data_IF_999638789640
#
_entry.id   IF_999638789640
#
_cell.length_a   1.000
_cell.length_b   1.000
_cell.length_c   1.000
_cell.angle_alpha   90.00
_cell.angle_beta   90.00
_cell.angle_gamma   90.00
#
_symmetry.space_group_name_H-M   'P 1'
#
loop_
_entity.id
_entity.type
_entity.pdbx_description
1 polymer ?
#
# COMPACT_ATOMS: atom_id res chain seq x y z
N UNK A 1 -26.71 -71.43 -26.55
CA UNK A 1 -25.63 -70.35 -26.49
C UNK A 1 -25.77 -68.59 -26.12
N UNK A 2 -24.89 -68.71 -25.27
CA UNK A 2 -25.23 -67.90 -24.34
C UNK A 2 -23.88 -66.75 -24.71
N UNK A 3 -24.75 -65.49 -24.61
CA UNK A 3 -23.84 -64.18 -24.98
C UNK A 3 -23.32 -63.63 -23.76
N UNK A 4 -21.97 -63.80 -23.68
CA UNK A 4 -21.25 -63.05 -23.03
C UNK A 4 -20.89 -61.73 -23.18
N UNK A 5 -21.66 -60.71 -22.05
CA UNK A 5 -21.53 -59.19 -22.16
C UNK A 5 -20.07 -58.76 -21.12
N UNK A 6 -18.92 -58.32 -21.77
CA UNK A 6 -17.82 -57.87 -20.97
C UNK A 6 -17.65 -56.45 -20.50
N UNK A 7 -18.64 -56.53 -19.75
CA UNK A 7 -18.73 -54.82 -19.41
C UNK A 7 -17.09 -54.10 -18.86
N UNK A 8 -16.30 -53.24 -19.55
CA UNK A 8 -15.23 -52.79 -19.63
C UNK A 8 -15.27 -51.32 -18.38
N UNK A 9 -15.18 -51.71 -17.37
CA UNK A 9 -15.02 -50.40 -16.44
C UNK A 9 -14.13 -49.76 -16.82
N UNK A 10 -13.93 -48.56 -17.43
CA UNK A 10 -13.28 -47.66 -17.72
C UNK A 10 -13.21 -46.60 -16.36
N UNK A 11 -11.88 -46.58 -15.50
CA UNK A 11 -11.53 -46.22 -14.50
C UNK A 11 -11.24 -44.92 -14.82
N UNK A 12 -12.18 -43.87 -15.05
CA UNK A 12 -11.20 -42.62 -15.07
C UNK A 12 -10.04 -41.91 -14.16
N UNK A 13 -9.19 -42.01 -13.76
CA UNK A 13 -8.41 -41.66 -12.92
C UNK A 13 -8.51 -39.96 -13.15
N UNK A 14 -9.52 -39.08 -12.30
CA UNK A 14 -9.41 -37.92 -12.21
C UNK A 14 -8.39 -37.24 -11.56
N UNK A 15 -6.99 -37.00 -12.10
CA UNK A 15 -6.27 -36.73 -11.74
C UNK A 15 -6.71 -34.97 -11.35
N UNK A 16 -6.93 -34.48 -10.26
CA UNK A 16 -6.98 -33.57 -9.50
C UNK A 16 -5.77 -32.60 -9.40
N UNK A 17 -5.21 -31.97 -10.05
CA UNK A 17 -4.54 -30.97 -10.18
C UNK A 17 -4.67 -30.20 -9.29
N UNK A 18 -4.32 -29.82 -8.09
CA UNK A 18 -4.22 -28.75 -7.40
C UNK A 18 -3.50 -28.07 -8.08
N UNK A 19 -4.04 -26.86 -8.84
CA UNK A 19 -3.57 -25.66 -9.34
C UNK A 19 -3.90 -25.02 -7.94
N UNK A 20 -2.62 -25.22 -7.26
CA UNK A 20 -2.22 -23.84 -6.57
C UNK A 20 -2.61 -22.19 -7.38
N UNK A 21 -3.49 -21.87 -6.85
CA UNK A 21 -3.66 -20.32 -7.80
C UNK A 21 -2.57 -20.05 -7.39
N UNK A 22 -1.48 -19.35 -8.27
CA UNK A 22 -0.10 -18.19 -8.38
C UNK A 22 -0.88 -16.82 -8.34
N UNK A 23 -1.03 -16.85 -6.79
CA UNK A 23 -1.35 -15.27 -6.93
C UNK A 23 -0.92 -14.22 -7.45
N UNK A 24 -1.76 -13.88 -8.70
CA UNK A 24 -0.63 -12.99 -9.63
C UNK A 24 -0.92 -11.45 -8.70
N UNK A 25 0.80 -11.52 -8.58
CA UNK A 25 0.57 -10.27 -7.99
C UNK A 25 0.90 -9.07 -9.08
N UNK A 26 -0.49 -8.32 -9.49
CA UNK A 26 -0.44 -7.77 -10.19
C UNK A 26 0.64 -6.28 -10.66
N UNK A 27 1.41 -6.07 -9.72
CA UNK A 27 2.29 -4.87 -9.78
C UNK A 27 3.86 -5.64 -10.11
N UNK A 28 3.97 -7.02 -10.34
CA UNK A 28 5.54 -7.45 -10.41
C UNK A 28 5.73 -7.99 -12.04
N UNK A 29 4.61 -8.26 -12.90
CA UNK A 29 5.04 -9.57 -14.01
C UNK A 29 4.29 -8.81 -15.41
N UNK A 30 3.45 -7.63 -15.20
CA UNK A 30 3.26 -7.12 -16.17
C UNK A 30 3.98 -5.87 -16.58
N UNK A 31 4.24 -5.35 -17.83
CA UNK A 31 4.65 -4.07 -18.56
C UNK A 31 3.58 -2.70 -17.78
N UNK A 32 3.02 -2.94 -17.39
CA UNK A 32 1.53 -2.21 -16.71
C UNK A 32 2.51 -1.38 -15.87
N UNK A 33 2.56 0.02 -16.22
CA UNK A 33 2.77 1.10 -14.93
C UNK A 33 1.77 0.80 -13.72
N UNK A 34 3.03 0.80 -12.86
CA UNK A 34 2.52 1.30 -10.91
C UNK A 34 1.68 2.09 -11.01
N UNK A 35 0.80 1.95 -11.07
CA UNK A 35 -0.69 3.16 -11.21
C UNK A 35 -0.85 3.57 -9.75
N UNK A 36 -0.94 4.88 -9.09
CA UNK A 36 -1.54 5.67 -8.27
C UNK A 36 -2.89 4.74 -7.44
N UNK A 37 -3.04 4.99 -5.95
CA UNK A 37 -3.79 3.76 -5.68
C UNK A 37 -4.95 5.41 -5.12
N UNK A 38 -6.08 5.43 -5.80
CA UNK A 38 -7.08 6.45 -5.41
C UNK A 38 -8.21 5.98 -4.81
N UNK A 39 -8.67 6.27 -3.86
CA UNK A 39 -9.95 6.21 -3.53
C UNK A 39 -10.78 6.91 -3.10
N UNK A 40 -12.03 6.85 -3.22
CA UNK A 40 -13.43 7.88 -3.26
C UNK A 40 -13.59 7.74 -4.58
N UNK A 41 -14.37 9.23 -5.33
CA UNK A 41 -14.72 9.31 -6.53
C UNK A 41 -13.30 9.83 -7.54
N UNK A 42 -12.80 9.49 -8.19
CA UNK A 42 -12.09 9.90 -9.02
C UNK A 42 -12.15 11.05 -9.87
N UNK A 43 -13.56 11.49 -9.93
CA UNK A 43 -14.14 12.61 -10.67
C UNK A 43 -14.61 13.60 -9.53
N UNK A 44 -14.14 13.38 -8.16
CA UNK A 44 -14.37 14.60 -7.27
C UNK A 44 -13.92 15.72 -7.37
N UNK A 45 -14.57 17.05 -7.50
CA UNK A 45 -14.14 18.54 -7.69
C UNK A 45 -12.68 18.62 -6.80
N UNK A 46 -12.90 17.89 -5.38
CA UNK A 46 -12.12 17.89 -4.38
C UNK A 46 -10.94 17.18 -4.49
N UNK A 47 -9.50 16.86 -5.03
CA UNK A 47 -8.46 15.91 -4.82
C UNK A 47 -7.54 16.22 -3.31
N UNK A 48 -7.31 15.44 -2.96
CA UNK A 48 -6.34 15.18 -1.75
C UNK A 48 -5.59 14.28 -2.40
N UNK A 49 -4.21 14.48 -2.31
CA UNK A 49 -3.02 13.94 -2.32
C UNK A 49 -1.96 13.72 -0.73
N UNK A 50 -1.50 12.72 -0.64
CA UNK A 50 -0.95 12.99 0.99
C UNK A 50 0.10 11.68 0.25
N UNK A 51 1.49 12.54 0.69
CA UNK A 51 2.69 11.93 0.95
C UNK A 51 2.90 11.99 2.33
N UNK A 52 3.32 10.43 2.45
CA UNK A 52 3.51 9.81 4.01
C UNK A 52 4.47 9.27 3.60
N UNK A 53 5.33 8.54 5.15
CA UNK A 53 6.31 7.84 5.09
C UNK A 53 5.33 6.47 6.46
N UNK A 54 6.33 5.46 5.78
CA UNK A 54 5.73 4.54 6.88
C UNK A 54 6.22 4.31 8.48
N UNK A 55 7.54 4.80 8.36
CA UNK A 55 8.69 5.13 9.58
C UNK A 55 8.30 6.51 10.39
N UNK A 56 7.64 7.20 9.50
CA UNK A 56 7.05 8.70 10.74
C UNK A 56 5.63 8.75 11.57
N UNK A 57 6.04 8.54 12.46
CA UNK A 57 5.26 8.88 14.14
C UNK A 57 3.56 9.51 13.54
N UNK A 58 3.99 10.85 13.06
CA UNK A 58 2.92 11.47 12.72
C UNK A 58 2.05 11.19 11.46
N UNK A 59 2.44 10.50 10.71
CA UNK A 59 1.97 9.79 9.47
C UNK A 59 0.59 8.65 10.34
N UNK A 60 1.35 7.80 11.46
CA UNK A 60 0.43 7.05 11.89
C UNK A 60 -0.56 7.60 12.98
N UNK A 61 -0.26 9.24 13.71
CA UNK A 61 -1.32 9.53 14.15
C UNK A 61 -2.71 9.90 13.25
N UNK A 62 -1.97 10.35 12.03
CA UNK A 62 -2.89 10.90 10.96
C UNK A 62 -3.73 9.96 10.54
N UNK A 63 -2.81 8.56 10.09
CA UNK A 63 -3.94 7.47 9.84
C UNK A 63 -5.05 6.84 10.76
N UNK A 64 -4.11 6.84 12.34
CA UNK A 64 -5.37 6.31 12.99
C UNK A 64 -6.48 7.46 13.85
N UNK A 65 -6.34 8.78 13.61
CA UNK A 65 -7.48 9.76 13.80
C UNK A 65 -8.12 10.45 12.38
N UNK A 66 -6.82 11.47 12.48
CA UNK A 66 -7.68 12.08 10.97
C UNK A 66 -8.36 11.33 10.01
N UNK A 67 -7.66 10.46 9.27
CA UNK A 67 -8.26 9.43 8.13
C UNK A 67 -9.11 9.04 8.48
N UNK A 68 -9.84 8.71 9.25
CA UNK A 68 -10.84 7.69 9.82
C UNK A 68 -11.83 8.77 9.21
N UNK A 69 -11.81 10.02 9.88
CA UNK A 69 -12.99 11.29 9.76
C UNK A 69 -12.80 11.68 8.42
N UNK A 70 -11.53 12.03 7.82
CA UNK A 70 -11.36 12.48 6.40
C UNK A 70 -12.49 10.88 5.59
N UNK A 71 -12.20 9.81 5.88
CA UNK A 71 -12.61 8.80 5.24
C UNK A 71 -14.15 8.83 5.27
N UNK A 72 -14.81 8.95 6.29
CA UNK A 72 -16.09 8.37 6.77
C UNK A 72 -17.17 9.86 6.21
N UNK A 73 -16.57 11.00 6.72
CA UNK A 73 -17.01 12.05 5.67
C UNK A 73 -17.12 12.71 4.21
N UNK A 74 -15.71 12.06 4.09
CA UNK A 74 -15.77 13.06 2.75
C UNK A 74 -15.23 11.80 1.28
N UNK A 75 -14.90 10.63 1.58
CA UNK A 75 -14.43 9.97 0.50
C UNK A 75 -15.46 8.73 0.35
N UNK A 76 -15.95 8.00 1.44
CA UNK A 76 -17.05 7.49 1.42
C UNK A 76 -18.38 7.32 0.96
N UNK A 77 -18.43 9.60 1.18
CA UNK A 77 -19.67 10.38 0.39
C UNK A 77 -19.47 10.68 -0.87
N UNK A 78 -18.34 10.62 -1.56
CA UNK A 78 -17.66 10.69 -2.78
C UNK A 78 -17.33 12.40 -3.23
N UNK A 79 -17.47 12.71 -1.71
CA UNK A 79 -16.98 14.61 -2.03
C UNK A 79 -15.62 14.91 -2.40
N UNK A 80 -14.43 13.67 -2.02
CA UNK A 80 -13.19 14.12 -2.41
C UNK A 80 -12.94 12.88 -3.37
N UNK A 81 -11.87 12.80 -4.05
CA UNK A 81 -10.69 11.81 -4.21
C UNK A 81 -9.60 11.76 -3.30
N UNK A 82 -9.16 10.82 -3.25
CA UNK A 82 -7.46 10.89 -1.94
C UNK A 82 -6.89 9.49 -2.51
N UNK A 83 -5.48 9.86 -2.75
CA UNK A 83 -4.11 9.11 -3.18
C UNK A 83 -3.58 9.24 -2.15
N UNK A 84 -3.07 7.88 -1.80
CA UNK A 84 -1.82 7.50 -1.37
C UNK A 84 -0.22 8.25 -2.09
N UNK A 85 0.54 8.50 -1.78
CA UNK A 85 2.04 8.82 -2.36
C UNK A 85 3.19 8.47 -1.37
N UNK A 86 3.67 7.42 -1.84
CA UNK A 86 5.47 7.68 -0.97
C UNK A 86 6.20 8.47 -0.98
N UNK A 87 6.44 8.73 0.14
CA UNK A 87 7.74 9.40 0.70
C UNK A 87 8.46 9.26 1.49
N UNK A 88 9.44 8.30 1.30
CA UNK A 88 10.44 7.64 1.92
C UNK A 88 11.49 8.53 2.29
N UNK A 89 11.55 8.29 4.14
CA UNK A 89 12.74 8.88 4.79
C UNK A 89 13.70 8.85 4.41
N UNK A 90 13.81 7.05 4.55
CA UNK A 90 15.18 6.51 4.53
C UNK A 90 15.44 4.86 4.35
N UNK A 91 16.08 3.88 3.92
CA UNK A 91 16.57 2.68 3.08
C UNK A 91 15.14 1.98 3.91
N UNK A 92 14.46 2.01 5.35
CA UNK A 92 13.44 1.18 5.54
C UNK A 92 12.25 1.35 5.51
N UNK A 93 12.06 2.70 5.12
CA UNK A 93 10.90 3.51 4.73
C UNK A 93 10.96 2.88 3.30
N UNK A 94 11.91 3.12 2.27
CA UNK A 94 11.64 2.14 1.00
C UNK A 94 11.37 0.78 0.66
N UNK A 95 11.64 0.06 2.02
CA UNK A 95 11.47 -1.61 1.88
C UNK A 95 9.90 -1.75 2.61
N UNK A 96 9.58 -1.06 3.02
CA UNK A 96 8.55 -0.99 3.81
C UNK A 96 7.01 -0.37 2.69
N UNK A 97 7.72 0.67 1.52
CA UNK A 97 7.05 0.88 0.65
C UNK A 97 7.19 -0.50 0.15
N UNK A 98 7.96 -0.63 -0.59
CA UNK A 98 8.48 -2.07 -1.99
C UNK A 98 7.02 -3.44 -1.12
N UNK A 99 7.44 -3.58 0.16
CA UNK A 99 6.27 -4.61 0.69
C UNK A 99 4.72 -3.92 -0.03
N UNK A 100 4.20 -2.49 0.28
CA UNK A 100 2.70 -2.14 -0.13
C UNK A 100 2.83 -2.65 -1.58
N UNK A 101 3.30 -2.04 -2.24
CA UNK A 101 3.76 -2.23 -3.65
C UNK A 101 3.48 -3.53 -4.62
N UNK A 102 4.13 -4.66 -3.28
CA UNK A 102 4.06 -6.34 -3.39
C UNK A 102 2.67 -6.44 -3.20
N UNK A 103 1.95 -6.04 -2.36
CA UNK A 103 0.64 -6.51 -1.85
C UNK A 103 -0.31 -6.26 -2.81
N UNK A 104 -1.76 -7.26 -3.12
CA UNK A 104 -3.05 -6.55 -4.18
C UNK A 104 -3.10 -5.38 -3.76
N UNK A 105 -3.85 -4.73 -4.92
CA UNK A 105 -4.03 -3.76 -4.89
C UNK A 105 -5.63 -3.48 -3.47
N UNK A 106 -6.57 -4.65 -3.38
CA UNK A 106 -7.24 -4.96 -2.26
C UNK A 106 -6.86 -4.88 -0.67
N UNK A 107 -5.27 -5.13 -0.59
CA UNK A 107 -4.82 -5.16 0.55
C UNK A 107 -3.77 -4.09 0.76
N UNK A 108 -3.83 -3.04 -0.38
CA UNK A 108 -2.61 -2.12 0.04
C UNK A 108 -3.17 -1.27 1.14
N UNK A 109 -4.40 -0.73 1.45
CA UNK A 109 -4.63 0.57 2.55
C UNK A 109 -4.83 -0.11 3.32
N UNK A 110 -4.93 -2.12 3.70
CA UNK A 110 -5.32 -2.30 5.10
C UNK A 110 -3.43 -2.77 5.36
N UNK A 111 -3.30 -3.29 4.69
CA UNK A 111 -1.72 -3.49 5.13
C UNK A 111 -0.68 -2.19 5.43
N UNK A 112 -0.89 -0.82 4.92
CA UNK A 112 -0.43 0.62 5.36
C UNK A 112 -1.33 0.95 6.41
N UNK A 113 -2.52 0.81 6.79
CA UNK A 113 -2.74 0.99 8.18
C UNK A 113 -2.12 0.16 9.12
N UNK A 114 -1.56 -1.36 9.03
CA UNK A 114 -1.54 -2.16 9.86
C UNK A 114 0.43 -1.54 10.23
N UNK A 115 0.86 -1.55 8.84
CA UNK A 115 2.04 -1.33 9.46
C UNK A 115 2.25 0.19 10.24
N UNK A 116 1.33 1.35 9.75
CA UNK A 116 1.43 2.57 10.64
C UNK A 116 1.09 2.56 11.81
N UNK A 117 -0.11 1.73 12.47
CA UNK A 117 -0.22 1.40 13.62
C UNK A 117 0.15 0.45 14.42
N UNK A 118 1.68 -0.38 13.54
CA UNK A 118 2.38 -1.24 14.82
C UNK A 118 3.71 -0.74 14.41
N UNK A 119 4.25 0.32 14.10
CA UNK A 119 5.44 0.75 13.53
C UNK A 119 6.55 0.17 14.83
N UNK A 120 5.99 0.26 15.90
CA UNK A 120 6.94 -0.15 17.01
C UNK A 120 7.18 -1.73 17.06
N UNK A 121 6.50 -2.29 16.32
CA UNK A 121 6.64 -3.85 15.90
C UNK A 121 7.66 -4.54 14.75
N UNK A 122 7.45 -3.89 14.24
CA UNK A 122 8.38 -3.60 12.67
C UNK A 122 9.99 -3.21 12.34
N UNK A 123 10.08 -1.75 12.93
CA UNK A 123 10.87 -0.72 13.73
C UNK A 123 11.95 -1.25 14.52
N UNK A 124 13.10 -2.53 14.19
CA UNK A 124 13.64 -2.81 15.14
C UNK A 124 14.79 -1.68 15.65
N UNK A 125 15.43 -1.23 16.38
CA UNK A 125 16.52 -0.54 16.93
C UNK A 125 17.00 -1.71 17.85
N UNK A 126 17.02 -1.94 18.57
CA UNK A 126 17.63 -2.79 19.64
C UNK A 126 19.28 -2.96 18.90
N UNK A 127 19.36 -3.00 17.87
CA UNK A 127 21.11 -3.37 17.32
C UNK A 127 21.21 -1.79 16.12
N UNK A 128 22.06 -0.75 16.71
CA UNK A 128 21.35 0.22 14.95
C UNK A 128 22.75 -0.13 13.88
N UNK A 129 23.64 -1.17 14.05
CA UNK A 129 24.33 -1.63 12.89
C UNK A 129 23.30 -2.69 11.88
N UNK A 130 22.35 -2.86 12.76
CA UNK A 130 21.59 -4.20 12.08
C UNK A 130 19.98 -3.75 11.86
N UNK A 131 19.87 -2.23 11.78
CA UNK A 131 18.53 -1.44 11.71
C UNK A 131 17.51 -2.26 10.82
N UNK A 132 17.95 -2.05 9.61
CA UNK A 132 17.45 -2.47 7.74
C UNK A 132 17.06 -3.48 7.83
N UNK A 133 18.31 -4.90 8.44
CA UNK A 133 17.92 -6.13 8.54
C UNK A 133 16.81 -6.62 9.10
N UNK A 134 17.34 -6.44 10.56
CA UNK A 134 15.91 -6.75 11.49
C UNK A 134 14.79 -6.15 11.31
N UNK A 135 15.04 -5.35 10.74
CA UNK A 135 13.62 -4.28 10.61
C UNK A 135 13.10 -5.15 8.83
N UNK A 136 13.46 -5.22 8.52
CA UNK A 136 13.62 -6.26 7.26
C UNK A 136 12.53 -7.68 7.47
N UNK A 137 13.17 -7.83 8.40
CA UNK A 137 12.90 -9.57 8.48
C UNK A 137 11.73 -9.26 9.44
N UNK A 138 11.52 -8.18 10.11
CA UNK A 138 10.13 -8.48 11.17
C UNK A 138 8.91 -7.93 9.83
N UNK A 139 9.79 -7.14 8.93
CA UNK A 139 8.03 -6.53 7.67
C UNK A 139 7.94 -8.07 6.98
N UNK A 140 8.73 -9.45 6.58
CA UNK A 140 8.51 -10.18 6.32
C UNK A 140 7.34 -11.01 6.60
N UNK A 141 7.36 -10.78 8.12
CA UNK A 141 6.35 -11.51 9.08
C UNK A 141 5.23 -10.91 8.83
N UNK A 142 5.01 -9.34 8.97
CA UNK A 142 3.71 -8.72 8.33
C UNK A 142 3.47 -9.69 6.81
N UNK A 143 4.01 -9.41 5.97
CA UNK A 143 4.32 -9.46 4.54
C UNK A 143 2.84 -10.94 4.74
N UNK A 144 3.30 -11.80 5.33
CA UNK A 144 3.04 -13.11 5.34
C UNK A 144 1.28 -13.00 6.01
N UNK A 145 1.34 -12.39 6.48
CA UNK A 145 -0.37 -12.02 6.97
C UNK A 145 -1.40 -11.45 6.20
N UNK A 146 -0.77 -10.80 5.01
CA UNK A 146 -1.68 -10.40 3.69
C UNK A 146 -1.01 -10.89 2.60
N UNK A 147 -0.93 -12.05 2.49
CA UNK A 147 -0.72 -13.02 1.82
C UNK A 147 0.87 -13.39 0.44
N UNK A 148 1.97 -12.27 1.21
CA UNK A 148 2.83 -11.61 0.66
C UNK A 148 3.89 -13.38 0.79
N UNK A 149 4.29 -13.80 0.38
CA UNK A 149 5.73 -15.17 0.88
C UNK A 149 6.76 -14.17 0.81
N UNK A 150 7.76 -14.99 1.76
CA UNK A 150 9.13 -14.26 1.87
C UNK A 150 9.99 -13.97 0.87
N UNK A 151 9.78 -15.25 -0.20
CA UNK A 151 10.35 -15.32 -1.59
C UNK A 151 9.48 -14.29 -2.18
N UNK A 152 8.44 -13.75 -2.91
CA UNK A 152 7.80 -12.95 -2.87
C UNK A 152 8.17 -11.31 -2.60
N UNK A 153 8.17 -11.25 -1.53
CA UNK A 153 8.43 -9.58 -0.72
C UNK A 153 10.01 -10.04 -1.06
N UNK A 154 11.00 -10.57 -1.01
CA UNK A 154 12.35 -10.31 -1.55
C UNK A 154 12.77 -10.47 -3.27
N UNK A 155 11.52 -10.69 -4.35
CA UNK A 155 11.34 -10.47 -5.45
C UNK A 155 10.69 -8.52 -5.82
N UNK A 156 10.43 -8.00 -4.58
CA UNK A 156 9.79 -6.88 -4.48
C UNK A 156 10.76 -5.57 -4.04
N UNK A 157 11.36 -6.83 -3.34
CA UNK A 157 12.79 -5.83 -2.61
C UNK A 157 13.82 -5.38 -3.66
N UNK A 158 14.00 -6.24 -4.51
CA UNK A 158 15.47 -6.35 -5.68
C UNK A 158 14.18 -5.73 -7.11
N UNK A 159 13.04 -5.14 -7.11
CA UNK A 159 12.22 -5.00 -7.71
C UNK A 159 12.46 -3.17 -8.28
N UNK A 160 13.54 -3.36 -9.44
CA UNK A 160 14.00 -1.56 -9.79
C UNK A 160 12.73 -0.68 -10.12
N UNK A 161 11.65 -1.35 -10.42
CA UNK A 161 10.62 -0.48 -11.12
C UNK A 161 10.06 0.22 -9.71
N UNK A 162 9.43 -0.97 -9.21
CA UNK A 162 8.74 -0.77 -7.73
C UNK A 162 9.50 0.44 -7.11
N UNK A 163 10.92 0.68 -6.79
CA UNK A 163 12.02 1.21 -6.65
C UNK A 163 12.43 2.41 -7.24
N UNK A 164 12.38 2.70 -8.56
CA UNK A 164 12.03 4.14 -9.40
C UNK A 164 10.96 4.76 -9.40
N UNK A 165 9.70 4.04 -9.21
CA UNK A 165 8.02 4.84 -8.84
C UNK A 165 8.35 5.27 -7.19
N UNK A 166 8.54 4.61 -6.37
CA UNK A 166 8.83 5.20 -4.85
C UNK A 166 9.67 6.33 -5.09
N UNK A 167 10.74 6.55 -5.11
CA UNK A 167 11.86 7.37 -5.30
C UNK A 167 11.58 8.73 -6.21
N UNK A 168 10.95 8.23 -7.18
CA UNK A 168 10.32 9.22 -8.39
C UNK A 168 8.97 10.02 -7.67
N UNK A 169 8.19 9.17 -6.73
CA UNK A 169 6.87 10.31 -6.21
C UNK A 169 7.85 10.98 -5.00
N UNK A 170 8.88 10.99 -4.19
CA UNK A 170 9.73 11.90 -3.56
C UNK A 170 9.91 13.02 -4.27
N UNK A 171 10.76 12.52 -5.10
CA UNK A 171 11.45 13.55 -6.48
C UNK A 171 10.64 14.69 -6.82
N UNK A 172 9.34 14.27 -7.10
CA UNK A 172 7.95 14.96 -7.76
C UNK A 172 7.59 15.72 -6.55
N UNK A 173 7.75 15.35 -5.43
CA UNK A 173 6.89 16.10 -3.96
C UNK A 173 7.56 17.28 -4.42
N UNK A 174 8.76 17.06 -3.86
CA UNK A 174 9.91 17.98 -3.91
C UNK A 174 9.82 19.09 -5.06
N UNK A 175 9.67 18.74 -6.12
CA UNK A 175 10.15 19.15 -6.88
C UNK A 175 8.92 20.17 -7.71
N UNK A 176 7.68 19.59 -7.15
CA UNK A 176 6.19 20.14 -7.73
C UNK A 176 5.51 20.96 -6.77
N UNK A 177 5.67 20.54 -5.42
CA UNK A 177 4.93 21.11 -4.48
C UNK A 177 5.77 21.78 -3.10
N UNK A 178 7.38 21.33 -3.40
CA UNK A 178 8.37 22.02 -2.00
C UNK A 178 8.13 21.00 -1.11
N UNK A 179 7.22 19.93 -0.63
CA UNK A 179 7.28 18.89 0.35
C UNK A 179 8.57 18.27 0.90
N UNK A 180 8.78 18.71 1.96
CA UNK A 180 9.89 18.28 2.65
C UNK A 180 9.79 18.03 3.90
N UNK A 181 8.82 17.41 4.24
CA UNK A 181 8.13 16.74 5.43
C UNK A 181 6.99 15.55 5.41
N UNK A 182 6.47 14.90 6.43
CA UNK A 182 5.52 14.01 6.04
C UNK A 182 5.00 14.13 6.84
N UNK A 183 3.30 13.56 8.05
CA UNK A 183 2.72 13.89 6.25
C UNK A 183 2.48 15.19 5.45
N UNK A 184 2.36 15.18 4.46
CA UNK A 184 2.15 16.45 3.54
C UNK A 184 1.06 16.31 2.74
N UNK A 185 0.15 17.50 2.67
CA UNK A 185 -1.23 16.76 1.48
C UNK A 185 -1.33 17.96 1.10
N UNK A 186 -1.30 17.45 -0.45
CA UNK A 186 -1.97 18.42 -1.66
C UNK A 186 -3.48 18.26 -1.87
N UNK A 187 -3.72 19.34 -1.70
CA UNK A 187 -5.29 19.74 -1.62
C UNK A 187 -5.53 20.92 -3.04
N UNK A 188 -6.04 20.31 -3.88
CA UNK A 188 -6.83 21.09 -5.32
C UNK A 188 -4.86 21.75 -5.83
N UNK A 189 -3.69 21.18 -5.67
CA UNK A 189 -2.26 22.12 -5.41
C UNK A 189 -2.10 22.27 -4.45
N UNK A 190 -2.55 22.96 -2.89
CA UNK A 190 -1.97 23.73 -2.07
C UNK A 190 -1.56 22.65 -1.10
N UNK A 191 -0.23 23.28 -0.33
CA UNK A 191 0.55 22.43 0.62
C UNK A 191 -0.16 22.50 1.55
N UNK A 192 -0.40 21.57 2.52
CA UNK A 192 -0.60 21.58 3.94
C UNK A 192 0.12 20.29 4.19
N UNK A 193 1.28 20.89 5.31
CA UNK A 193 1.93 20.52 5.53
C UNK A 193 1.68 19.73 7.56
N UNK A 194 2.30 18.71 7.66
CA UNK A 194 2.03 18.05 9.43
C UNK A 194 0.50 17.37 9.24
N UNK A 195 0.43 16.94 10.55
CA UNK A 195 -0.86 15.71 10.72
C UNK A 195 -2.01 16.88 10.88
N UNK A 196 -2.83 16.59 10.07
CA UNK A 196 -4.25 17.30 10.08
C UNK A 196 -5.18 16.02 11.09
N UNK A 197 -5.62 17.19 11.99
CA UNK A 197 -6.71 16.68 12.63
C UNK A 197 -8.01 16.60 12.16
N UNK A 198 -9.04 15.96 12.73
CA UNK A 198 -10.58 16.08 11.84
C UNK A 198 -11.08 17.18 11.65
N UNK A 199 -10.71 18.33 13.18
CA UNK A 199 -11.61 19.64 12.77
C UNK A 199 -10.27 19.99 12.03
N UNK A 200 -9.32 20.19 12.05
CA UNK A 200 -8.59 20.64 10.79
C UNK A 200 -9.16 20.57 9.35
N UNK A 201 -9.17 19.10 8.97
CA UNK A 201 -9.53 18.42 7.55
C UNK A 201 -10.80 19.55 7.88
N UNK A 202 -11.70 19.80 8.10
CA UNK A 202 -12.81 19.98 8.07
C UNK A 202 -12.93 21.90 7.68
N UNK A 203 -11.77 22.09 8.55
CA UNK A 203 -11.69 24.00 8.09
C UNK A 203 -11.22 23.89 7.17
N UNK A 204 -10.44 22.81 6.56
CA UNK A 204 -9.67 23.27 4.84
C UNK A 204 -10.85 22.71 4.07
N UNK A 205 -11.85 21.94 4.41
CA UNK A 205 -12.31 21.37 3.17
C UNK A 205 -13.83 22.31 2.35
N UNK A 206 -14.10 22.76 4.53
CA UNK A 206 -15.02 23.93 3.70
C UNK A 206 -14.94 25.07 2.75
N UNK A 207 -13.58 25.23 2.49
CA UNK A 207 -13.11 26.44 1.25
C UNK A 207 -13.27 26.02 0.10
N UNK A 208 -13.42 24.61 -0.20
CA UNK A 208 -13.37 23.63 -1.57
C UNK A 208 -14.53 23.12 -1.52
N UNK A 209 -15.47 22.69 -0.73
CA UNK A 209 -16.12 22.21 -0.75
C UNK A 209 -18.15 22.93 -0.59
N UNK A 210 -18.80 23.76 -1.38
CA UNK A 210 -19.65 24.55 -1.46
C UNK A 210 -20.71 24.00 -1.50
#
# INVERSE_FOLDING_TARGET
>A
MSHIIKIVIFFCLLASSNVLAKNSWNFGNDNSLIEPIIIGNPDAEVNIIEYRSLTCSHCAEFASNGFEHLKEKYIDTGLISFELRPFPLNALDLNAFKLLYCASKENFYKLDKVLLKNQSKWINTSDQEKVLENSTAALTKQAALFGVSSDDYQECLDNEKITNFILKSRIDAVKEYEVNSTPSFIINGDLYAGSLSAQKIDEILEGYIN
#
